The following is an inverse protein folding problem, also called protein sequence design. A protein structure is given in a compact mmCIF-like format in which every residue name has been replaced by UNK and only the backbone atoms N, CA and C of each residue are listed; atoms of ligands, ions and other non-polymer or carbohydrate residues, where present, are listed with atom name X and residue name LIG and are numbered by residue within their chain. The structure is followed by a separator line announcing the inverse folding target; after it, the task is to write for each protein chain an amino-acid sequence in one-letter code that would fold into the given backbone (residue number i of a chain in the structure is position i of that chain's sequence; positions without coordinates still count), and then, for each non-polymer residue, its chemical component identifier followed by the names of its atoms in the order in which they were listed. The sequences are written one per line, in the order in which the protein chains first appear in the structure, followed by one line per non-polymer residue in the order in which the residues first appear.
data_IF_633211653823
#
_entry.id   IF_633211653823
#
_cell.length_a   1.000
_cell.length_b   1.000
_cell.length_c   1.000
_cell.angle_alpha   90.00
_cell.angle_beta   90.00
_cell.angle_gamma   90.00
#
_symmetry.space_group_name_H-M   'P 1'
#
loop_
_entity.id
_entity.type
_entity.pdbx_description
1 polymer ?
#
# COMPACT_ATOMS: atom_id res chain seq x y z
N UNK A 1 -53.44 -56.07 4.31
CA UNK A 1 -51.94 -56.70 3.80
C UNK A 1 -52.06 -55.24 2.70
N UNK A 2 -51.07 -54.94 2.96
CA UNK A 2 -50.15 -54.14 1.77
C UNK A 2 -49.76 -52.62 2.10
N UNK A 3 -48.84 -52.48 2.16
CA UNK A 3 -47.89 -50.94 2.52
C UNK A 3 -48.05 -50.37 0.69
N UNK A 4 -48.16 -49.57 0.20
CA UNK A 4 -47.74 -48.38 -0.88
C UNK A 4 -48.13 -46.71 -0.67
N UNK A 5 -47.57 -45.52 -0.73
CA UNK A 5 -45.88 -45.05 -1.10
C UNK A 5 -46.56 -43.71 -0.24
N UNK A 6 -45.39 -42.94 -0.34
CA UNK A 6 -45.34 -41.51 0.24
C UNK A 6 -45.27 -41.11 -1.48
N UNK A 7 -45.88 -40.55 -2.08
CA UNK A 7 -45.52 -39.50 -3.28
C UNK A 7 -44.47 -38.49 -3.47
N UNK A 8 -44.22 -38.66 -4.32
CA UNK A 8 -42.52 -38.35 -4.58
C UNK A 8 -42.88 -37.16 -5.03
N UNK A 9 -41.47 -36.25 -4.92
CA UNK A 9 -41.46 -34.88 -5.32
C UNK A 9 -42.17 -33.81 -4.55
N UNK A 10 -41.62 -33.33 -3.34
CA UNK A 10 -42.37 -31.99 -3.29
C UNK A 10 -41.58 -30.84 -4.50
N UNK A 11 -41.92 -30.52 -5.40
CA UNK A 11 -41.71 -28.64 -6.59
C UNK A 11 -41.27 -28.44 -5.31
N UNK A 12 -39.81 -28.03 -5.40
CA UNK A 12 -39.30 -26.60 -4.63
C UNK A 12 -40.02 -25.71 -5.44
N UNK A 13 -40.80 -24.45 -4.10
CA UNK A 13 -41.54 -23.43 -4.38
C UNK A 13 -39.97 -22.56 -5.19
N UNK A 14 -39.96 -21.78 -6.37
CA UNK A 14 -38.82 -20.76 -6.30
C UNK A 14 -38.83 -19.54 -5.15
N UNK A 15 -38.09 -19.45 -4.30
CA UNK A 15 -37.87 -18.53 -3.77
C UNK A 15 -37.17 -17.58 -4.70
N UNK A 16 -37.94 -16.05 -5.32
CA UNK A 16 -37.58 -15.00 -5.80
C UNK A 16 -37.48 -13.77 -4.24
N UNK A 17 -36.00 -14.06 -3.76
CA UNK A 17 -35.55 -13.05 -2.89
C UNK A 17 -34.36 -12.01 -3.93
N UNK A 18 -34.39 -11.51 -4.72
CA UNK A 18 -33.30 -10.18 -5.07
C UNK A 18 -32.82 -9.59 -3.72
N UNK A 19 -31.45 -9.92 -3.03
CA UNK A 19 -31.01 -9.57 -2.46
C UNK A 19 -30.46 -10.33 -0.71
N UNK A 20 -29.16 -11.00 -0.79
CA UNK A 20 -28.46 -10.74 0.29
C UNK A 20 -26.80 -10.79 0.63
N UNK A 21 -26.44 -9.53 1.10
CA UNK A 21 -24.87 -9.97 0.84
C UNK A 21 -24.27 -10.59 2.06
N UNK A 22 -23.59 -11.43 1.48
CA UNK A 22 -22.80 -12.74 2.39
C UNK A 22 -21.08 -11.96 2.57
N UNK A 23 -20.72 -11.24 3.55
CA UNK A 23 -20.12 -11.27 4.69
C UNK A 23 -18.75 -12.93 4.40
N UNK A 24 -17.29 -12.46 4.53
CA UNK A 24 -16.53 -12.73 3.86
C UNK A 24 -16.20 -14.48 4.53
N UNK A 25 -16.72 -15.31 3.93
CA UNK A 25 -16.24 -16.56 4.14
C UNK A 25 -14.83 -16.87 4.10
N UNK A 26 -14.42 -17.83 4.51
CA UNK A 26 -12.70 -18.65 4.65
C UNK A 26 -12.49 -19.59 3.16
N UNK A 27 -12.31 -18.60 2.23
CA UNK A 27 -11.77 -19.34 1.00
C UNK A 27 -10.36 -19.36 0.96
N UNK A 28 -9.90 -20.78 1.32
CA UNK A 28 -9.00 -21.64 1.56
C UNK A 28 -8.05 -20.97 0.10
N UNK A 29 -6.83 -20.42 0.59
CA UNK A 29 -5.98 -19.99 -0.56
C UNK A 29 -5.53 -20.97 -1.58
N UNK A 30 -5.92 -21.97 -2.17
CA UNK A 30 -5.82 -23.15 -2.86
C UNK A 30 -5.63 -22.88 -4.29
N UNK A 31 -7.18 -21.89 -4.78
CA UNK A 31 -7.29 -21.64 -6.16
C UNK A 31 -6.21 -20.37 -6.83
N UNK A 32 -4.92 -19.80 -6.01
CA UNK A 32 -4.06 -19.17 -6.43
C UNK A 32 -3.06 -19.99 -6.80
N UNK A 33 -2.71 -20.98 -7.13
CA UNK A 33 -1.40 -21.98 -7.81
C UNK A 33 -1.86 -22.17 -9.14
N UNK A 34 -2.84 -22.27 -9.56
CA UNK A 34 -3.22 -22.96 -10.71
C UNK A 34 -2.87 -21.55 -11.93
N UNK A 35 -2.77 -20.32 -11.56
CA UNK A 35 -2.15 -18.97 -12.57
C UNK A 35 -0.98 -19.16 -12.60
N UNK A 36 -0.06 -19.68 -11.84
CA UNK A 36 1.47 -19.11 -11.62
C UNK A 36 1.92 -20.43 -12.87
N UNK A 37 1.46 -21.60 -13.47
CA UNK A 37 2.05 -22.43 -14.10
C UNK A 37 1.82 -22.33 -16.08
N UNK A 38 1.11 -21.01 -15.94
CA UNK A 38 0.80 -21.14 -17.63
C UNK A 38 2.10 -20.52 -18.75
N UNK A 39 2.84 -19.86 -17.65
CA UNK A 39 3.68 -18.52 -18.80
C UNK A 39 5.11 -19.31 -18.82
N UNK A 40 5.57 -20.57 -18.81
CA UNK A 40 6.68 -21.27 -18.91
C UNK A 40 6.85 -21.59 -20.48
N UNK A 41 7.00 -20.71 -21.57
CA UNK A 41 7.69 -20.99 -23.02
C UNK A 41 8.30 -19.40 -23.46
N UNK A 42 9.71 -19.30 -23.43
CA UNK A 42 10.60 -18.63 -23.80
C UNK A 42 10.34 -17.40 -24.00
N UNK A 43 10.34 -16.12 -23.11
CA UNK A 43 10.49 -14.80 -22.92
C UNK A 43 11.24 -14.43 -21.95
N UNK A 44 11.97 -15.50 -21.39
CA UNK A 44 12.83 -15.10 -20.14
C UNK A 44 13.60 -14.10 -20.26
N UNK A 45 14.90 -14.27 -21.13
CA UNK A 45 15.62 -13.02 -21.71
C UNK A 45 14.88 -11.23 -21.70
N UNK A 46 14.36 -11.52 -22.86
CA UNK A 46 13.84 -10.05 -22.82
C UNK A 46 12.62 -9.62 -21.39
N UNK A 47 12.11 -10.58 -20.57
CA UNK A 47 11.18 -10.39 -19.48
C UNK A 47 12.35 -10.02 -18.67
N UNK A 48 13.37 -10.73 -18.24
CA UNK A 48 14.60 -10.32 -17.46
C UNK A 48 15.32 -9.31 -17.76
N UNK A 49 15.47 -8.48 -18.93
CA UNK A 49 16.15 -7.09 -19.12
C UNK A 49 15.25 -5.75 -18.91
N UNK A 50 13.21 -6.52 -18.98
CA UNK A 50 12.77 -5.40 -18.70
C UNK A 50 12.41 -5.38 -16.99
N UNK A 51 12.70 -6.61 -16.31
CA UNK A 51 12.35 -6.58 -15.11
C UNK A 51 13.42 -6.09 -14.37
N UNK A 52 14.80 -6.15 -14.79
CA UNK A 52 15.59 -5.46 -14.49
C UNK A 52 16.19 -4.22 -14.50
N UNK A 53 15.31 -3.36 -15.68
CA UNK A 53 15.30 -2.22 -15.62
C UNK A 53 14.21 -1.28 -15.19
N UNK A 54 13.25 -2.06 -14.82
CA UNK A 54 11.87 -1.34 -14.12
C UNK A 54 12.69 -1.62 -12.72
N UNK A 55 13.48 -2.67 -12.58
CA UNK A 55 13.62 -2.70 -10.86
C UNK A 55 14.84 -1.38 -10.69
N UNK A 56 15.77 -1.52 -11.38
CA UNK A 56 17.05 -0.30 -11.53
C UNK A 56 16.61 1.10 -11.42
N UNK A 57 15.01 1.67 -12.28
CA UNK A 57 14.07 2.66 -12.61
C UNK A 57 13.99 2.70 -10.94
N UNK A 58 13.10 1.71 -10.24
CA UNK A 58 11.77 1.34 -8.77
C UNK A 58 13.37 1.84 -7.76
N UNK A 59 14.41 1.27 -8.12
CA UNK A 59 15.62 1.82 -6.61
C UNK A 59 16.09 3.40 -6.78
N UNK A 60 16.54 3.62 -8.24
CA UNK A 60 17.17 5.11 -8.36
C UNK A 60 15.74 6.04 -8.18
N UNK A 61 14.25 5.98 -8.76
CA UNK A 61 13.54 6.86 -7.74
C UNK A 61 12.82 6.45 -6.32
N UNK A 62 13.19 5.26 -6.01
CA UNK A 62 13.60 5.41 -4.28
C UNK A 62 14.50 5.39 -3.81
N UNK A 63 15.46 5.91 -4.33
CA UNK A 63 16.94 6.78 -3.25
C UNK A 63 16.83 8.06 -3.95
N UNK A 64 16.04 8.18 -5.23
CA UNK A 64 16.02 10.14 -5.26
C UNK A 64 15.12 10.75 -4.01
N UNK A 65 13.93 10.00 -4.20
CA UNK A 65 13.14 10.51 -2.82
C UNK A 65 13.43 10.19 -1.73
N UNK A 66 13.93 9.44 -1.10
CA UNK A 66 14.41 8.82 -0.12
C UNK A 66 15.23 10.28 0.49
N UNK A 67 16.69 10.70 -0.64
CA UNK A 67 17.08 11.89 -0.56
C UNK A 67 16.38 12.91 -0.30
N UNK A 68 15.68 13.33 -1.31
CA UNK A 68 14.86 14.33 -1.11
C UNK A 68 14.45 14.67 0.44
N UNK A 69 13.65 13.18 0.74
CA UNK A 69 12.48 13.31 2.39
C UNK A 69 14.07 13.62 3.53
N UNK A 70 14.88 12.75 3.45
CA UNK A 70 15.86 13.27 3.73
C UNK A 70 16.61 14.79 3.97
N UNK A 71 16.70 15.47 2.65
CA UNK A 71 17.20 16.43 3.00
C UNK A 71 16.28 17.63 3.50
N UNK A 72 14.82 17.27 3.43
CA UNK A 72 14.11 18.08 3.98
C UNK A 72 13.90 18.03 5.68
N UNK A 73 14.43 16.68 5.71
CA UNK A 73 14.76 17.15 7.38
C UNK A 73 15.41 17.80 7.74
N UNK A 74 17.16 17.26 7.40
CA UNK A 74 17.95 18.00 7.52
C UNK A 74 17.79 19.50 7.96
N UNK A 75 16.86 20.30 6.74
CA UNK A 75 16.75 21.74 6.76
C UNK A 75 15.97 21.96 7.75
N UNK A 76 15.79 21.48 8.41
CA UNK A 76 14.88 21.46 9.68
C UNK A 76 15.18 21.40 11.03
N UNK A 77 16.78 21.29 10.61
CA UNK A 77 17.64 20.14 11.89
C UNK A 77 17.50 18.87 12.85
N UNK A 78 16.71 18.44 12.03
CA UNK A 78 16.17 17.13 11.81
C UNK A 78 17.35 15.81 11.60
N UNK A 79 17.87 14.82 12.06
CA UNK A 79 18.82 13.83 11.81
C UNK A 79 17.59 12.62 11.37
N UNK A 80 18.12 11.99 9.85
CA UNK A 80 17.15 11.27 9.29
C UNK A 80 17.99 10.03 10.05
N UNK A 81 17.75 8.88 10.09
CA UNK A 81 17.92 7.60 10.69
C UNK A 81 17.30 6.66 9.67
N UNK A 82 18.01 5.70 8.98
CA UNK A 82 17.63 4.38 8.42
C UNK A 82 18.40 3.14 8.55
N UNK A 83 17.66 1.95 8.40
CA UNK A 83 18.09 0.74 8.59
C UNK A 83 17.83 -0.34 7.79
N UNK A 84 18.00 -1.56 7.68
CA UNK A 84 17.76 -2.64 7.07
C UNK A 84 16.46 -2.36 6.71
N UNK A 85 15.17 -2.24 7.83
CA UNK A 85 14.03 -2.29 7.80
C UNK A 85 13.25 -0.67 7.74
N UNK A 86 13.65 0.24 7.95
CA UNK A 86 13.14 1.44 7.78
C UNK A 86 13.92 2.13 7.02
N UNK A 87 13.28 2.92 5.93
CA UNK A 87 13.64 3.67 4.98
C UNK A 87 14.37 4.85 5.43
N UNK A 88 13.23 5.61 5.93
CA UNK A 88 14.00 6.55 7.42
C UNK A 88 12.94 7.10 8.33
N UNK A 89 13.49 7.22 9.63
CA UNK A 89 12.57 7.86 10.72
C UNK A 89 13.65 8.93 11.47
N UNK A 90 13.18 10.03 11.88
CA UNK A 90 13.17 11.29 12.38
C UNK A 90 12.74 11.72 13.53
N UNK A 91 13.10 11.93 14.62
CA UNK A 91 12.52 12.67 16.08
C UNK A 91 12.79 14.27 15.33
N UNK A 92 11.54 15.27 15.20
CA UNK A 92 11.72 16.30 15.20
C UNK A 92 10.86 17.18 16.30
N UNK A 93 11.56 18.17 16.94
CA UNK A 93 11.04 18.74 18.27
C UNK A 93 10.66 17.49 19.28
N UNK A 94 9.49 17.10 19.52
CA UNK A 94 9.03 16.13 20.26
C UNK A 94 8.04 14.98 19.91
N UNK A 95 8.09 15.30 18.22
CA UNK A 95 7.26 13.98 17.60
C UNK A 95 8.14 13.08 16.61
N UNK A 96 8.08 12.08 16.86
CA UNK A 96 8.78 10.60 16.26
C UNK A 96 7.75 10.52 14.80
N UNK A 97 8.90 10.98 13.62
CA UNK A 97 8.20 10.55 12.53
C UNK A 97 8.51 8.80 11.81
N UNK A 98 8.18 7.98 11.17
CA UNK A 98 8.74 6.79 10.29
C UNK A 98 8.11 6.49 8.81
N UNK A 99 8.55 6.93 8.06
CA UNK A 99 8.53 7.03 6.78
C UNK A 99 9.11 6.08 6.24
N UNK A 100 8.19 5.31 5.30
CA UNK A 100 8.31 4.08 4.09
C UNK A 100 8.09 4.87 2.47
N UNK A 101 8.70 4.14 1.62
CA UNK A 101 9.24 5.04 0.30
C UNK A 101 9.08 4.44 -0.50
N UNK A 102 7.91 4.59 -1.40
CA UNK A 102 7.51 3.66 -2.27
C UNK A 102 7.62 4.17 -3.95
N UNK A 103 8.47 3.62 -4.55
CA UNK A 103 8.32 3.61 -6.21
C UNK A 103 6.94 3.31 -6.73
N UNK A 104 6.22 4.26 -7.49
CA UNK A 104 5.40 4.06 -7.66
C UNK A 104 5.16 4.49 -9.18
N UNK A 105 3.97 3.17 -9.88
CA UNK A 105 3.80 4.18 -11.58
C UNK A 105 2.47 3.32 -10.98
N UNK A 106 1.46 3.97 -12.21
CA UNK A 106 -0.14 4.16 -12.39
C UNK A 106 -0.59 2.57 -11.89
N UNK A 107 0.46 1.81 -12.90
CA UNK A 107 0.01 -0.10 -12.97
C UNK A 107 0.48 -0.45 -11.83
N UNK A 108 1.68 -0.01 -10.43
CA UNK A 108 1.49 -0.37 -9.56
C UNK A 108 1.37 0.15 -8.18
N UNK A 109 1.03 1.34 -8.26
CA UNK A 109 0.32 2.44 -6.84
C UNK A 109 -0.48 1.36 -5.81
N UNK A 110 -1.38 0.88 -6.02
CA UNK A 110 -2.04 0.03 -5.29
C UNK A 110 -1.42 -0.70 -4.44
N UNK A 111 -0.84 -1.65 -5.09
CA UNK A 111 -0.18 -2.81 -4.23
C UNK A 111 1.18 -2.39 -3.61
N UNK A 112 1.72 -1.19 -3.80
CA UNK A 112 3.21 -0.84 -3.17
C UNK A 112 2.50 0.01 -2.25
N UNK A 113 1.04 0.90 -2.10
CA UNK A 113 0.54 1.40 -0.88
C UNK A 113 0.60 0.41 0.22
N UNK A 114 -0.21 -0.43 -0.42
CA UNK A 114 -0.63 -2.41 0.69
C UNK A 114 0.15 -2.47 1.38
N UNK A 115 1.62 -2.93 0.78
CA UNK A 115 2.95 -3.02 1.16
C UNK A 115 3.03 -2.24 2.12
N UNK A 116 3.28 -0.53 1.92
CA UNK A 116 3.58 0.28 2.58
C UNK A 116 2.89 0.49 3.99
N UNK A 117 1.70 0.31 3.92
CA UNK A 117 0.75 0.30 5.20
C UNK A 117 1.27 -0.60 6.27
N UNK A 118 1.18 -2.24 5.66
CA UNK A 118 1.42 -3.70 6.66
C UNK A 118 3.63 -3.21 7.08
N UNK A 119 4.15 -2.18 6.36
CA UNK A 119 5.52 -1.91 6.57
C UNK A 119 5.56 -1.02 7.69
N UNK A 120 5.14 0.34 7.74
CA UNK A 120 4.41 1.26 8.55
C UNK A 120 4.04 0.64 10.17
N UNK A 121 3.02 -0.16 9.96
CA UNK A 121 2.54 -0.95 11.19
C UNK A 121 3.85 -1.80 11.85
N UNK A 122 4.24 -2.29 11.01
CA UNK A 122 4.99 -3.45 11.53
C UNK A 122 6.72 -2.47 12.27
N UNK A 123 6.91 -1.56 11.66
CA UNK A 123 8.25 -0.87 11.84
C UNK A 123 7.48 -0.03 13.50
N UNK A 124 6.49 0.38 13.14
CA UNK A 124 5.80 0.81 14.67
C UNK A 124 6.07 0.33 15.71
N UNK A 125 5.19 -1.12 15.61
CA UNK A 125 5.68 -2.40 16.98
C UNK A 125 7.13 -2.58 16.97
N UNK A 126 7.81 -2.95 16.14
CA UNK A 126 8.98 -3.68 16.55
C UNK A 126 10.28 -2.75 17.07
N UNK A 127 10.02 -1.36 16.96
CA UNK A 127 10.49 0.09 17.18
C UNK A 127 10.06 0.50 18.42
N UNK A 128 8.93 -0.32 19.07
CA UNK A 128 8.53 0.12 19.97
C UNK A 128 8.18 1.63 20.38
N UNK A 129 7.60 2.02 19.07
CA UNK A 129 7.77 3.61 18.74
C UNK A 129 5.65 3.83 18.88
N UNK A 130 4.69 3.41 19.71
CA UNK A 130 3.31 3.69 19.29
C UNK A 130 2.48 5.24 18.99
N UNK A 131 3.41 5.96 19.74
CA UNK A 131 2.96 7.63 19.25
C UNK A 131 3.88 7.85 18.20
N UNK A 132 4.62 7.30 17.06
CA UNK A 132 5.40 7.49 15.62
C UNK A 132 4.11 7.92 14.69
N UNK A 133 4.20 8.82 14.26
CA UNK A 133 3.59 9.59 12.97
C UNK A 133 4.06 8.63 11.82
N UNK A 134 3.12 7.87 11.21
CA UNK A 134 3.70 7.29 9.81
C UNK A 134 3.19 7.50 8.38
N UNK A 135 4.19 7.74 7.63
CA UNK A 135 4.08 9.02 6.60
C UNK A 135 4.29 7.97 5.48
N UNK A 136 3.83 7.75 4.30
CA UNK A 136 4.03 7.02 3.29
C UNK A 136 4.00 7.98 2.06
N UNK A 137 5.33 8.12 1.61
CA UNK A 137 5.95 8.74 0.80
C UNK A 137 5.68 7.99 -0.51
N UNK A 138 4.83 8.47 -1.44
CA UNK A 138 4.97 7.62 -3.24
C UNK A 138 5.42 8.70 -4.21
N UNK A 139 6.24 8.00 -5.40
CA UNK A 139 6.58 8.54 -6.07
C UNK A 139 5.60 9.17 -6.79
N UNK A 140 4.38 9.52 -7.19
CA UNK A 140 3.54 9.98 -8.06
C UNK A 140 2.05 10.02 -7.32
N UNK A 141 1.23 10.70 -7.99
CA UNK A 141 0.08 11.65 -7.09
C UNK A 141 -0.56 10.19 -7.44
N UNK A 142 -1.69 10.14 -6.03
CA UNK A 142 -2.62 9.00 -6.62
C UNK A 142 -3.65 9.06 -8.15
N UNK A 143 -3.79 8.43 -8.92
CA UNK A 143 -4.99 8.53 -9.82
C UNK A 143 -6.59 8.79 -9.16
N UNK A 144 -7.03 9.13 -9.90
CA UNK A 144 -8.39 9.05 -9.29
C UNK A 144 -8.99 8.10 -9.11
N UNK A 145 -9.19 6.66 -9.65
CA UNK A 145 -9.61 5.39 -8.89
C UNK A 145 -9.12 5.02 -8.27
N UNK A 146 -7.91 5.48 -7.56
CA UNK A 146 -7.41 4.80 -5.86
C UNK A 146 -7.39 6.35 -5.13
N UNK A 147 -8.55 6.87 -5.66
CA UNK A 147 -8.63 8.47 -4.34
C UNK A 147 -9.19 7.86 -3.31
N UNK A 148 -9.72 6.53 -3.13
CA UNK A 148 -10.46 5.99 -1.80
C UNK A 148 -9.09 5.56 -1.04
N UNK A 149 -7.81 5.58 -1.63
CA UNK A 149 -6.72 4.67 -0.65
C UNK A 149 -6.19 6.33 -0.02
N UNK A 150 -6.46 7.36 -0.21
CA UNK A 150 -5.73 8.67 0.03
C UNK A 150 -6.66 8.89 1.86
N UNK A 151 -8.14 8.53 1.51
CA UNK A 151 -8.99 8.94 2.30
C UNK A 151 -8.58 7.62 3.70
N UNK A 152 -8.89 6.47 2.75
CA UNK A 152 -8.22 5.15 3.79
C UNK A 152 -7.27 5.19 4.59
N UNK A 153 -5.92 5.87 3.93
CA UNK A 153 -4.64 5.85 4.60
C UNK A 153 -5.01 7.31 5.59
N UNK A 154 -5.20 8.16 5.56
CA UNK A 154 -5.03 9.42 6.05
C UNK A 154 -6.02 9.48 7.38
N UNK A 155 -7.36 9.27 6.89
CA UNK A 155 -8.86 9.26 7.80
C UNK A 155 -9.02 8.34 8.45
N UNK A 156 -9.24 6.90 7.98
CA UNK A 156 -9.12 5.47 8.78
C UNK A 156 -7.78 5.41 9.35
N UNK A 157 -6.79 4.88 8.96
CA UNK A 157 -5.25 4.84 9.53
C UNK A 157 -4.58 5.76 9.97
N UNK A 158 -4.48 6.83 9.83
CA UNK A 158 -3.90 7.80 10.76
C UNK A 158 -2.87 8.05 9.97
N UNK A 159 -2.24 7.39 8.65
CA UNK A 159 -0.82 7.05 7.66
C UNK A 159 -1.10 8.96 7.15
N UNK A 160 -0.12 9.46 7.29
CA UNK A 160 -0.13 10.71 6.13
C UNK A 160 0.07 10.44 4.87
N UNK A 161 0.01 10.66 4.03
CA UNK A 161 0.32 10.50 2.74
C UNK A 161 1.10 11.36 1.94
N UNK A 162 2.17 11.60 1.39
CA UNK A 162 2.81 12.35 0.71
C UNK A 162 3.28 11.94 -0.91
N UNK A 163 3.49 12.84 -2.01
CA UNK A 163 3.96 12.36 -3.30
C UNK A 163 4.90 13.35 -3.78
N UNK A 164 5.51 12.80 -4.66
CA UNK A 164 6.72 14.00 -5.48
C UNK A 164 5.74 13.99 -6.33
N UNK A 165 5.81 15.74 -6.70
CA UNK A 165 5.49 16.25 -8.03
C UNK A 165 6.29 16.79 -9.07
N UNK A 166 7.42 16.91 -8.77
CA UNK A 166 8.29 17.43 -9.75
C UNK A 166 10.11 17.43 -9.33
N UNK A 167 9.50 15.92 -8.58
CA UNK A 167 11.31 15.99 -8.27
C UNK A 167 12.27 16.91 -7.45
N UNK A 168 11.46 17.61 -6.75
CA UNK A 168 12.12 18.96 -6.10
C UNK A 168 10.98 19.47 -4.61
N UNK A 169 9.54 19.16 -4.97
CA UNK A 169 8.96 19.41 -4.06
C UNK A 169 7.97 18.02 -4.12
N UNK A 170 7.72 17.77 -2.42
CA UNK A 170 7.08 17.06 -1.93
C UNK A 170 5.17 17.71 -1.45
N UNK A 171 4.36 16.92 -2.20
CA UNK A 171 3.25 17.47 -1.97
C UNK A 171 2.39 16.63 -1.13
N UNK A 172 1.07 17.00 -0.29
CA UNK A 172 0.17 16.30 0.64
C UNK A 172 -1.07 17.00 0.89
N UNK A 173 -2.04 16.42 1.32
CA UNK A 173 -3.11 16.85 1.52
C UNK A 173 -3.36 18.04 2.30
N UNK A 174 -3.96 19.05 2.09
CA UNK A 174 -4.10 20.94 2.43
C UNK A 174 -4.22 20.67 3.73
N UNK A 175 -5.32 19.31 4.44
CA UNK A 175 -5.17 19.42 5.70
C UNK A 175 -3.87 18.86 6.78
N UNK A 176 -3.51 18.38 6.08
CA UNK A 176 -1.60 17.42 6.61
C UNK A 176 -0.75 18.61 6.25
N UNK A 177 -1.05 19.49 5.37
CA UNK A 177 0.48 20.59 5.60
C UNK A 177 0.52 21.11 6.63
N UNK A 178 -0.02 21.55 7.80
CA UNK A 178 0.60 21.85 9.24
C UNK A 178 1.35 21.25 9.82
N UNK A 179 0.99 19.39 9.77
CA UNK A 179 1.81 18.61 10.18
C UNK A 179 2.93 18.22 9.59
N UNK A 180 3.32 18.41 8.77
CA UNK A 180 4.34 18.25 7.77
C UNK A 180 4.90 19.68 7.04
N UNK A 181 4.84 20.62 7.69
CA UNK A 181 5.76 21.88 6.95
C UNK A 181 7.07 21.76 6.92
N UNK A 182 7.28 21.02 7.40
CA UNK A 182 9.03 20.88 6.98
C UNK A 182 9.31 20.06 5.83
N UNK A 183 8.12 19.16 5.34
CA UNK A 183 8.62 18.06 4.45
C UNK A 183 8.07 18.56 3.20
N UNK A 184 6.86 19.44 3.32
CA UNK A 184 6.20 20.31 1.52
C UNK A 184 6.66 21.67 1.88
N UNK A 185 7.78 22.27 2.29
CA UNK A 185 7.77 23.77 2.24
C UNK A 185 9.06 24.06 1.21
#
# INVERSE_FOLDING_TARGET
MTLCALPGELSAIPFTYDSEPLIPTSVTLAEYRDVEKRTTANPKTITHIIDETKLERANESHRQLTNLVGRRIRSVGGIPRCNDLVDLAARLTELSYIFEIKSTTDSNARSQIRKGISQLYEYRYLQHAPYARLVLVVEQPLEKDLAWMADYLINDRGIFLVWDGDKKHLYCDSELKKSLKFLVA
#
